data_IF_743523712029
#
_entry.id   IF_743523712029
#
_cell.length_a   1.000
_cell.length_b   1.000
_cell.length_c   1.000
_cell.angle_alpha   90.00
_cell.angle_beta   90.00
_cell.angle_gamma   90.00
#
_symmetry.space_group_name_H-M   'P 1'
#
loop_
_entity.id
_entity.type
_entity.pdbx_description
1 polymer ?
#
# COMPACT_ATOMS: atom_id res chain seq x y z
N UNK A 1 3.18 25.71 2.73
CA UNK A 1 4.66 25.59 2.86
C UNK A 1 4.82 23.95 2.04
N UNK A 2 5.77 23.91 1.31
CA UNK A 2 5.78 22.87 0.56
C UNK A 2 6.48 21.43 1.56
N UNK A 3 5.85 20.07 1.10
CA UNK A 3 6.46 19.19 2.07
C UNK A 3 7.95 18.88 2.31
N UNK A 4 8.28 19.71 3.25
CA UNK A 4 9.85 19.47 4.01
C UNK A 4 10.76 19.22 2.87
N UNK A 5 10.60 19.64 1.50
CA UNK A 5 11.85 19.16 0.57
C UNK A 5 12.95 19.74 0.83
N UNK A 6 12.74 20.97 1.29
CA UNK A 6 14.61 21.49 2.15
C UNK A 6 14.90 20.74 2.78
N UNK A 7 14.59 20.00 3.33
CA UNK A 7 15.09 19.33 4.00
C UNK A 7 16.08 17.55 3.73
N UNK A 8 15.36 17.42 2.17
CA UNK A 8 16.13 16.12 1.74
C UNK A 8 18.01 16.11 1.83
N UNK A 9 18.34 17.19 1.73
CA UNK A 9 19.85 17.10 1.64
C UNK A 9 20.27 16.93 2.98
N UNK A 10 19.94 17.26 3.85
CA UNK A 10 20.05 16.91 5.96
C UNK A 10 19.82 15.53 5.98
N UNK A 11 18.15 15.42 5.68
CA UNK A 11 17.93 14.20 5.68
C UNK A 11 18.90 12.62 5.31
N UNK A 12 19.06 12.94 4.31
CA UNK A 12 19.83 12.04 3.65
C UNK A 12 21.61 12.01 4.28
N UNK A 13 21.79 13.07 4.43
CA UNK A 13 23.05 13.14 5.15
C UNK A 13 22.88 12.09 6.26
N UNK A 14 22.23 12.83 6.96
CA UNK A 14 21.88 12.25 8.77
C UNK A 14 21.55 10.19 8.63
N UNK A 15 21.05 10.53 7.90
CA UNK A 15 20.76 8.82 7.44
C UNK A 15 22.07 8.18 7.41
N UNK A 16 22.71 9.00 6.38
CA UNK A 16 24.28 7.96 6.13
C UNK A 16 25.10 8.05 7.86
N UNK A 17 25.14 9.11 7.94
CA UNK A 17 26.15 9.28 9.66
C UNK A 17 25.53 8.33 10.22
N UNK A 18 24.21 7.76 10.54
CA UNK A 18 23.60 6.70 10.99
C UNK A 18 23.48 5.19 10.90
N UNK A 19 24.22 5.03 9.60
CA UNK A 19 24.08 3.75 8.93
C UNK A 19 23.15 3.67 8.50
N UNK A 20 21.81 4.60 8.20
CA UNK A 20 20.47 4.13 7.82
C UNK A 20 20.19 4.40 6.32
N UNK A 21 19.32 3.31 5.80
CA UNK A 21 18.57 3.34 4.92
C UNK A 21 17.57 4.99 4.38
N UNK A 22 17.99 5.63 3.32
CA UNK A 22 17.15 6.43 3.24
C UNK A 22 16.36 6.30 2.01
N UNK A 23 14.76 6.31 2.02
CA UNK A 23 14.34 6.68 1.25
C UNK A 23 12.91 7.34 1.00
N UNK A 24 12.86 8.34 0.40
CA UNK A 24 11.30 9.01 0.41
C UNK A 24 10.43 8.34 0.08
N UNK A 25 9.38 9.10 0.10
CA UNK A 25 8.37 8.72 -0.63
C UNK A 25 7.36 9.80 -1.40
N UNK A 26 6.61 8.98 -2.40
CA UNK A 26 5.83 10.53 -2.84
C UNK A 26 5.10 10.92 -2.53
N UNK A 27 4.66 12.31 -2.73
CA UNK A 27 3.39 13.08 -1.83
C UNK A 27 2.03 12.67 -2.15
N UNK A 28 1.78 11.94 -1.31
CA UNK A 28 0.77 11.59 -1.19
C UNK A 28 -0.97 12.07 -1.02
N UNK A 29 -0.81 13.67 -1.23
CA UNK A 29 -1.98 14.51 -1.15
C UNK A 29 -1.62 16.04 -1.79
N UNK A 30 -1.10 15.96 -2.98
CA UNK A 30 -0.72 17.26 -3.53
C UNK A 30 -1.28 18.36 -3.11
N UNK A 31 -2.67 18.39 -3.29
CA UNK A 31 -3.45 19.58 -2.42
C UNK A 31 -3.00 20.04 -1.28
N UNK A 32 -2.86 19.19 -0.35
CA UNK A 32 -2.57 19.43 1.46
C UNK A 32 -0.72 20.02 1.52
N UNK A 33 -0.17 19.29 0.96
CA UNK A 33 1.39 20.28 0.73
C UNK A 33 2.07 19.60 -0.78
N UNK A 34 1.77 20.43 -1.51
CA UNK A 34 1.97 20.64 -2.95
C UNK A 34 3.78 20.38 -2.84
N UNK A 35 4.37 19.71 -3.82
CA UNK A 35 5.82 19.84 -4.14
C UNK A 35 5.89 21.29 -4.46
N UNK A 36 7.01 22.28 -4.37
CA UNK A 36 7.14 23.50 -5.05
C UNK A 36 8.31 23.39 -6.14
N UNK A 37 9.26 22.45 -5.76
CA UNK A 37 10.33 22.59 -6.76
C UNK A 37 10.43 20.87 -7.30
N UNK A 38 9.54 20.30 -7.80
CA UNK A 38 9.79 19.22 -8.42
C UNK A 38 11.32 18.65 -9.18
N UNK A 39 11.99 19.58 -9.90
CA UNK A 39 13.55 18.77 -10.25
C UNK A 39 14.09 18.49 -8.97
N UNK A 40 14.00 19.29 -8.26
CA UNK A 40 14.65 19.97 -6.85
C UNK A 40 14.64 18.06 -6.02
N UNK A 41 13.29 17.83 -5.98
CA UNK A 41 12.99 16.45 -5.16
C UNK A 41 13.01 15.70 -6.34
N UNK A 42 12.77 15.65 -6.98
CA UNK A 42 13.46 14.34 -8.18
C UNK A 42 15.20 13.89 -8.09
N UNK A 43 15.97 14.76 -8.01
CA UNK A 43 17.65 15.13 -7.95
C UNK A 43 17.61 14.40 -7.13
N UNK A 44 17.10 15.16 -5.72
CA UNK A 44 17.71 15.04 -4.21
C UNK A 44 17.33 13.40 -3.98
N UNK A 45 15.90 13.15 -3.97
CA UNK A 45 15.56 11.49 -3.85
C UNK A 45 15.55 11.10 -4.50
N UNK A 46 16.41 10.78 -6.12
CA UNK A 46 16.79 10.06 -6.68
C UNK A 46 15.72 9.38 -7.65
N UNK A 47 14.33 10.23 -7.73
CA UNK A 47 13.22 9.48 -8.20
C UNK A 47 13.17 10.28 -9.58
N UNK A 48 12.19 9.68 -9.71
CA UNK A 48 11.92 10.20 -11.96
C UNK A 48 10.25 10.79 -11.90
N UNK A 49 9.41 10.71 -10.65
CA UNK A 49 8.12 11.38 -10.13
C UNK A 49 8.13 11.79 -8.65
N UNK A 50 7.41 12.71 -8.63
CA UNK A 50 6.94 13.30 -7.12
C UNK A 50 5.75 12.95 -6.59
N UNK A 51 5.04 13.13 -7.07
CA UNK A 51 3.62 12.30 -7.00
C UNK A 51 2.68 11.22 -7.10
N UNK A 52 2.21 10.46 -6.31
CA UNK A 52 1.02 8.84 -6.66
C UNK A 52 0.38 9.62 -8.33
N UNK A 53 -0.23 10.75 -8.38
CA UNK A 53 -0.70 11.02 -9.58
C UNK A 53 0.41 10.72 -11.03
N UNK A 54 1.41 11.51 -10.87
CA UNK A 54 2.60 11.31 -11.95
C UNK A 54 2.92 10.04 -11.38
N UNK A 55 3.29 9.14 -10.35
CA UNK A 55 3.60 8.04 -10.96
C UNK A 55 2.74 6.93 -11.61
N UNK A 56 0.87 7.14 -11.52
CA UNK A 56 0.09 6.52 -11.88
C UNK A 56 -0.18 6.56 -13.46
N UNK A 57 -0.31 7.84 -13.95
CA UNK A 57 0.12 8.62 -14.97
C UNK A 57 1.64 7.71 -16.08
N UNK A 58 2.39 7.69 -15.55
CA UNK A 58 3.80 7.48 -16.18
C UNK A 58 3.69 5.90 -16.13
N UNK A 59 3.61 4.96 -14.73
CA UNK A 59 3.61 3.55 -14.88
C UNK A 59 2.39 3.02 -14.87
N UNK A 60 0.54 3.64 -14.81
CA UNK A 60 -0.38 2.95 -15.18
C UNK A 60 -0.23 1.72 -14.01
N UNK A 61 -0.43 2.10 -13.19
CA UNK A 61 -0.10 1.67 -11.45
C UNK A 61 -0.21 2.53 -10.25
N UNK A 62 -1.41 2.12 -9.00
CA UNK A 62 -0.88 2.58 -8.26
C UNK A 62 0.00 2.65 -7.72
N UNK A 63 0.95 3.41 -7.02
CA UNK A 63 2.17 3.96 -5.73
C UNK A 63 2.32 2.45 -4.83
N UNK A 64 1.36 2.91 -3.98
CA UNK A 64 1.45 1.96 -3.06
C UNK A 64 0.03 0.41 -2.93
N UNK A 65 0.72 -0.66 -2.83
CA UNK A 65 -0.27 -1.31 -3.01
C UNK A 65 -0.31 -2.23 -1.37
N UNK A 66 -1.27 -1.82 -0.28
CA UNK A 66 -1.60 -2.81 0.88
C UNK A 66 -1.88 -3.70 0.77
N UNK A 67 -2.28 -3.97 -0.36
CA UNK A 67 -3.41 -5.32 -0.66
C UNK A 67 -2.71 -6.47 -1.33
N UNK A 68 -1.23 -6.23 -1.12
CA UNK A 68 -0.71 -7.31 -1.32
C UNK A 68 -0.29 -7.81 -0.18
N UNK A 69 -0.23 -7.35 1.11
CA UNK A 69 -0.03 -7.63 2.14
C UNK A 69 -1.17 -9.06 2.62
N UNK A 70 -2.08 -9.18 2.10
CA UNK A 70 -3.15 -10.77 1.77
C UNK A 70 -1.84 -11.93 1.64
N UNK A 71 -1.05 -11.56 1.27
CA UNK A 71 -0.36 -12.98 0.84
C UNK A 71 1.14 -12.88 1.58
N UNK A 72 1.70 -11.66 1.58
CA UNK A 72 3.12 -11.54 1.92
C UNK A 72 3.48 -11.40 3.38
N UNK A 73 2.33 -10.66 4.03
CA UNK A 73 1.97 -9.87 5.29
C UNK A 73 0.71 -9.37 5.84
N UNK A 74 -0.06 -10.74 6.12
CA UNK A 74 -1.39 -10.46 6.31
C UNK A 74 -1.34 -9.34 8.09
N UNK A 75 -2.29 -8.66 7.79
CA UNK A 75 -1.88 -7.64 9.37
C UNK A 75 -3.50 -8.34 10.17
N UNK A 76 -2.70 -8.68 11.25
CA UNK A 76 -3.72 -9.00 12.50
C UNK A 76 -3.70 -7.92 13.72
N UNK A 77 -5.09 -7.51 13.99
CA UNK A 77 -5.13 -6.25 14.76
C UNK A 77 -4.73 -7.51 16.36
N UNK A 78 -4.64 -6.00 17.04
CA UNK A 78 -4.67 -6.19 18.84
C UNK A 78 -5.66 -7.56 19.51
N UNK A 79 -6.60 -7.42 19.13
CA UNK A 79 -8.03 -8.71 19.34
C UNK A 79 -7.33 -9.46 18.57
N UNK A 80 -6.81 -10.30 17.72
CA UNK A 80 -6.91 -11.11 17.27
C UNK A 80 -7.66 -11.24 15.80
N UNK A 81 -8.63 -9.78 15.27
CA UNK A 81 -8.71 -9.73 14.27
C UNK A 81 -8.07 -10.06 12.72
N UNK A 82 -8.54 -10.89 12.09
CA UNK A 82 -7.95 -10.82 10.66
C UNK A 82 -8.15 -9.68 9.85
N UNK A 83 -7.38 -8.96 9.62
CA UNK A 83 -7.66 -8.13 8.78
C UNK A 83 -7.27 -7.82 7.27
N UNK A 84 -6.26 -8.47 6.99
CA UNK A 84 -5.55 -8.67 5.52
C UNK A 84 -4.77 -7.50 5.27
N UNK A 85 -5.08 -6.86 4.95
CA UNK A 85 -4.06 -5.48 5.04
C UNK A 85 -4.26 -4.60 6.37
N UNK A 86 -2.92 -3.57 6.14
CA UNK A 86 -2.83 -2.26 6.63
C UNK A 86 -4.36 -1.41 6.83
N UNK A 87 -5.05 -1.03 5.75
CA UNK A 87 -6.16 0.07 5.50
C UNK A 87 -7.11 -0.80 5.62
N UNK A 88 -7.32 -2.02 5.96
CA UNK A 88 -9.06 -2.30 6.55
C UNK A 88 -9.37 -2.15 8.36
N UNK A 89 -10.68 -1.00 7.91
CA UNK A 89 -11.09 -0.71 9.33
C UNK A 89 -12.20 -0.68 9.56
N UNK A 90 -12.82 -1.76 8.15
CA UNK A 90 -14.42 -1.73 8.25
C UNK A 90 -15.06 -3.40 8.52
N UNK A 91 -13.58 -3.99 8.88
CA UNK A 91 -14.53 -5.46 9.06
C UNK A 91 -12.91 -6.49 9.06
N UNK A 92 -13.54 -7.79 9.33
CA UNK A 92 -12.39 -8.92 9.53
C UNK A 92 -12.47 -9.80 8.76
N UNK A 93 -11.45 -10.70 8.95
CA UNK A 93 -11.61 -12.43 8.56
C UNK A 93 -11.60 -13.10 8.78
N UNK A 94 -12.35 -12.90 10.30
CA UNK A 94 -12.12 -13.90 11.31
C UNK A 94 -11.91 -13.67 12.74
N UNK A 95 -11.23 -14.35 13.36
CA UNK A 95 -10.52 -14.26 14.54
C UNK A 95 -9.22 -15.38 15.06
N UNK A 96 -7.89 -15.36 14.71
CA UNK A 96 -7.19 -15.73 15.07
C UNK A 96 -6.52 -16.44 16.31
N UNK A 97 -7.20 -15.63 17.44
CA UNK A 97 -7.17 -16.11 18.66
C UNK A 97 -8.11 -17.25 18.75
N UNK A 98 -9.53 -17.11 18.75
CA UNK A 98 -10.20 -18.37 18.04
C UNK A 98 -10.12 -19.32 17.63
N UNK A 99 -9.88 -19.38 16.07
CA UNK A 99 -9.93 -20.26 14.70
C UNK A 99 -8.36 -20.36 14.81
N UNK A 100 -7.05 -19.94 15.07
CA UNK A 100 -5.79 -20.39 14.46
C UNK A 100 -5.64 -19.44 13.33
N UNK A 101 -4.09 -19.23 13.26
CA UNK A 101 -4.23 -18.28 12.08
C UNK A 101 -4.71 -18.45 10.70
N UNK A 102 -3.66 -20.56 10.55
CA UNK A 102 -4.44 -20.83 9.34
C UNK A 102 -5.43 -21.11 8.79
N UNK A 103 -6.27 -21.32 9.61
CA UNK A 103 -7.86 -21.06 9.35
C UNK A 103 -8.03 -20.52 8.95
N UNK A 104 -7.94 -19.14 9.51
CA UNK A 104 -8.53 -17.60 9.01
C UNK A 104 -7.83 -17.91 7.54
N UNK A 105 -6.47 -18.15 7.38
CA UNK A 105 -6.19 -17.84 6.20
C UNK A 105 -6.87 -18.71 4.90
N UNK A 106 -7.04 -19.74 5.28
CA UNK A 106 -8.09 -20.61 4.65
C UNK A 106 -9.31 -20.56 4.60
N UNK A 107 -9.85 -19.70 5.67
CA UNK A 107 -11.42 -18.86 5.50
C UNK A 107 -12.00 -18.18 4.28
N UNK A 108 -13.29 -18.73 3.97
CA UNK A 108 -13.89 -18.38 2.46
C UNK A 108 -14.02 -17.40 2.20
N UNK A 109 -14.38 -16.12 2.70
CA UNK A 109 -14.09 -14.62 2.61
C UNK A 109 -12.88 -14.05 2.84
N UNK A 110 -11.72 -14.96 2.91
CA UNK A 110 -10.22 -14.14 2.80
C UNK A 110 -9.64 -14.78 1.26
N UNK A 111 -10.12 -16.14 1.13
CA UNK A 111 -9.83 -16.29 -0.27
C UNK A 111 -10.33 -15.95 -1.07
N UNK A 112 -12.02 -15.58 -1.21
CA UNK A 112 -12.26 -14.97 -1.95
C UNK A 112 -12.19 -13.61 -2.16
N UNK A 113 -11.46 -12.64 -0.91
CA UNK A 113 -11.21 -11.24 -1.05
C UNK A 113 -9.41 -11.50 -1.98
N UNK A 114 -9.16 -12.26 -1.51
CA UNK A 114 -7.34 -12.52 -2.64
C UNK A 114 -7.96 -12.40 -4.40
N UNK A 115 -9.09 -13.42 -4.33
CA UNK A 115 -9.45 -13.53 -6.27
C UNK A 115 -10.30 -12.09 -6.53
N UNK A 116 -10.77 -11.25 -5.79
CA UNK A 116 -11.38 -10.11 -5.86
C UNK A 116 -10.39 -9.06 -6.21
N UNK A 117 -9.30 -8.90 -5.54
CA UNK A 117 -8.03 -8.28 -5.72
C UNK A 117 -7.23 -8.34 -6.83
N UNK A 118 -7.55 -9.56 -7.10
CA UNK A 118 -6.64 -10.18 -8.70
C UNK A 118 -7.69 -10.12 -9.55
N UNK A 119 -9.01 -9.62 -9.62
CA UNK A 119 -9.91 -9.45 -10.34
C UNK A 119 -10.38 -11.20 -11.26
N UNK A 120 -9.80 -11.91 -10.37
CA UNK A 120 -10.78 -13.31 -10.71
C UNK A 120 -11.81 -13.56 -10.19
N UNK A 121 -12.47 -12.70 -9.14
CA UNK A 121 -14.06 -12.91 -8.68
C UNK A 121 -14.78 -11.68 -8.48
N UNK A 122 -15.86 -11.82 -8.70
CA UNK A 122 -17.13 -10.60 -8.40
C UNK A 122 -16.56 -9.84 -7.24
N UNK A 123 -17.28 -8.89 -7.30
CA UNK A 123 -17.81 -7.81 -5.98
C UNK A 123 -18.53 -8.41 -5.37
N UNK A 124 -18.39 -8.80 -3.98
CA UNK A 124 -19.21 -9.47 -3.18
C UNK A 124 -19.03 -8.23 -1.77
N UNK A 125 -20.23 -7.72 -1.56
CA UNK A 125 -20.93 -6.63 -0.55
C UNK A 125 -20.62 -6.88 0.74
N UNK A 126 -19.96 -8.21 1.70
CA UNK A 126 -19.93 -8.54 2.44
C UNK A 126 -18.60 -8.23 2.94
N UNK A 127 -17.34 -8.30 1.67
CA UNK A 127 -16.18 -8.65 2.43
C UNK A 127 -15.72 -6.92 2.49
N UNK A 128 -14.71 -6.81 3.06
CA UNK A 128 -14.55 -5.23 3.65
C UNK A 128 -13.39 -4.41 2.44
N UNK A 129 -13.08 -5.25 1.97
CA UNK A 129 -12.88 -4.80 0.65
C UNK A 129 -13.33 -3.68 -0.06
N UNK A 130 -14.60 -3.81 -0.17
CA UNK A 130 -15.61 -3.18 -1.42
C UNK A 130 -16.00 -1.89 -0.59
N UNK A 131 -15.52 -1.28 0.80
CA UNK A 131 -15.76 -0.33 1.36
C UNK A 131 -14.23 0.78 1.28
N UNK A 132 -13.52 0.21 0.64
CA UNK A 132 -11.81 0.50 0.59
C UNK A 132 -11.89 1.39 -0.92
N UNK A 133 -11.50 2.66 -0.55
CA UNK A 133 -11.11 3.38 -2.10
C UNK A 133 -9.89 2.83 -2.72
N UNK A 134 -9.10 2.81 -2.12
CA UNK A 134 -8.32 1.43 -3.04
C UNK A 134 -8.68 0.43 -3.45
N UNK A 135 -9.44 -0.03 -3.13
CA UNK A 135 -9.91 -1.13 -3.72
C UNK A 135 -11.07 -0.79 -5.51
N UNK A 136 -11.24 0.44 -5.13
CA UNK A 136 -11.71 0.89 -6.88
C UNK A 136 -10.64 1.09 -7.67
N UNK A 137 -9.76 1.42 -7.52
CA UNK A 137 -8.51 1.24 -8.12
C UNK A 137 -7.84 0.18 -8.60
N UNK A 138 -7.92 -0.97 -7.76
CA UNK A 138 -7.49 -2.08 -7.81
C UNK A 138 -9.03 -3.07 -9.37
N UNK A 139 -10.01 -2.39 -9.11
CA UNK A 139 -11.20 -2.89 -10.05
C UNK A 139 -10.69 -2.44 -11.50
N UNK A 140 -9.74 -1.41 -11.70
CA UNK A 140 -9.59 -1.00 -12.95
C UNK A 140 -7.90 -1.56 -13.25
N UNK A 141 -7.37 -1.74 -12.10
CA UNK A 141 -6.00 -2.24 -12.44
C UNK A 141 -5.99 -3.61 -11.44
N UNK A 142 -6.37 -4.89 -11.23
CA UNK A 142 -6.01 -6.09 -10.71
C UNK A 142 -4.82 -6.13 -10.42
N UNK A 143 -4.54 -6.64 -8.97
CA UNK A 143 -2.89 -7.37 -8.67
C UNK A 143 -2.86 -8.63 -9.86
N UNK A 144 -1.43 -8.07 -10.25
CA UNK A 144 -0.61 -9.29 -11.02
C UNK A 144 0.18 -10.15 -10.09
N UNK A 145 0.49 -11.27 -10.36
CA UNK A 145 1.18 -12.45 -10.06
C UNK A 145 2.69 -11.67 -9.78
N UNK A 146 3.17 -11.01 -10.62
CA UNK A 146 4.35 -9.89 -10.37
C UNK A 146 4.27 -8.96 -9.12
N UNK A 147 3.02 -8.03 -8.85
CA UNK A 147 3.13 -7.08 -7.79
C UNK A 147 3.15 -7.58 -6.84
N UNK A 148 2.84 -9.02 -6.56
CA UNK A 148 2.93 -10.20 -5.10
C UNK A 148 4.03 -10.35 -5.23
N UNK A 149 4.58 -10.99 -5.88
CA UNK A 149 5.76 -11.89 -5.90
C UNK A 149 7.01 -10.69 -5.82
N UNK A 150 7.53 -9.54 -6.25
CA UNK A 150 8.13 -8.66 -6.17
C UNK A 150 8.17 -7.47 -5.14
N UNK A 151 6.83 -7.79 -3.96
CA UNK A 151 6.30 -6.96 -3.04
C UNK A 151 7.51 -6.79 -1.88
N UNK A 152 8.37 -7.64 -2.10
CA UNK A 152 9.65 -7.95 -0.94
C UNK A 152 10.21 -6.81 -0.82
N UNK A 153 10.28 -5.94 0.03
CA UNK A 153 10.73 -4.82 0.47
C UNK A 153 12.34 -4.41 -0.13
#
# INVERSE_FOLDING_TARGET
>A
MGHNEHELPLAKKMAKELNMIFFPKLNWEPGYSSVKNADFVKMEAGMSVVSKDEYQKKYKKVYLLPCVQFWVSPQINWDGKLLGCCQNLWGDFGNVFAQGFETCLTGERFVYAKKMLCGEAKTRGDIPCTKCSLYKEILQNPLKKKDIVFSRF
#
